data_IF_108501061553
#
_entry.id   IF_108501061553
#
_cell.length_a   1.000
_cell.length_b   1.000
_cell.length_c   1.000
_cell.angle_alpha   90.00
_cell.angle_beta   90.00
_cell.angle_gamma   90.00
#
_symmetry.space_group_name_H-M   'P 1'
#
loop_
_entity.id
_entity.type
_entity.pdbx_description
1 polymer ?
#
# COMPACT_ATOMS: atom_id res chain seq x y z
N UNK A 1 -63.42 -14.47 -16.86
CA UNK A 1 -62.75 -13.18 -17.42
C UNK A 1 -61.13 -13.64 -16.00
N UNK A 2 -60.19 -13.70 -17.02
CA UNK A 2 -58.93 -14.19 -16.67
C UNK A 2 -58.19 -12.37 -16.27
N UNK A 3 -58.00 -12.28 -15.05
CA UNK A 3 -56.91 -11.53 -14.03
C UNK A 3 -55.76 -11.99 -14.65
N UNK A 4 -55.16 -11.64 -15.16
CA UNK A 4 -53.40 -12.19 -15.30
C UNK A 4 -52.86 -11.25 -14.10
N UNK A 5 -52.34 -11.78 -12.81
CA UNK A 5 -51.56 -11.03 -12.32
C UNK A 5 -50.10 -10.88 -12.70
N UNK A 6 -49.91 -10.24 -13.26
CA UNK A 6 -48.11 -9.93 -14.23
C UNK A 6 -47.61 -9.78 -12.56
N UNK A 7 -46.92 -10.71 -11.80
CA UNK A 7 -45.56 -10.58 -10.70
C UNK A 7 -44.66 -9.79 -11.52
N UNK A 8 -44.42 -8.98 -11.20
CA UNK A 8 -43.42 -8.77 -11.79
C UNK A 8 -41.95 -8.93 -10.35
N UNK A 9 -41.49 -10.06 -10.90
CA UNK A 9 -39.85 -10.18 -10.28
C UNK A 9 -39.39 -9.10 -10.13
N UNK A 10 -39.32 -8.25 -9.29
CA UNK A 10 -37.97 -7.25 -9.28
C UNK A 10 -36.93 -8.13 -8.60
N UNK A 11 -36.21 -8.39 -9.20
CA UNK A 11 -34.57 -9.15 -9.24
C UNK A 11 -33.58 -7.82 -8.38
N UNK A 12 -33.77 -7.88 -7.03
CA UNK A 12 -32.71 -6.41 -6.42
C UNK A 12 -31.63 -7.29 -7.03
N UNK A 13 -30.87 -6.85 -7.75
CA UNK A 13 -29.23 -7.20 -8.05
C UNK A 13 -28.43 -6.45 -6.85
N UNK A 14 -28.43 -7.10 -5.76
CA UNK A 14 -27.59 -6.66 -5.15
C UNK A 14 -26.05 -6.84 -5.67
N UNK A 15 -26.15 -5.39 -6.28
CA UNK A 15 -24.27 -5.24 -6.38
C UNK A 15 -23.79 -5.39 -4.79
N UNK A 16 -23.37 -6.48 -4.61
CA UNK A 16 -21.74 -6.61 -4.22
C UNK A 16 -20.93 -5.40 -4.04
N UNK A 17 -20.68 -4.69 -3.28
CA UNK A 17 -20.07 -3.78 -3.70
C UNK A 17 -18.81 -4.55 -3.27
N UNK A 18 -17.85 -4.84 -3.96
CA UNK A 18 -16.49 -5.61 -4.26
C UNK A 18 -16.05 -4.51 -3.87
N UNK A 19 -15.02 -4.31 -2.37
CA UNK A 19 -14.36 -3.36 -1.97
C UNK A 19 -13.13 -3.33 -3.14
N UNK A 20 -13.13 -2.57 -4.02
CA UNK A 20 -11.71 -3.15 -5.10
C UNK A 20 -10.75 -2.50 -4.30
N UNK A 21 -10.08 -3.81 -4.24
CA UNK A 21 -8.29 -3.43 -4.09
C UNK A 21 -8.01 -2.80 -4.14
N UNK A 22 -6.90 -1.60 -3.70
CA UNK A 22 -6.18 -0.66 -3.89
C UNK A 22 -4.97 -1.37 -5.09
N UNK A 23 -4.31 -2.65 -4.64
CA UNK A 23 -3.89 -2.74 -5.84
C UNK A 23 -3.87 -4.50 -5.33
N UNK A 24 -4.03 -5.25 -6.07
CA UNK A 24 -4.29 -7.23 -6.16
C UNK A 24 -3.45 -7.58 -7.51
N UNK A 25 -1.93 -8.05 -7.08
CA UNK A 25 -1.25 -8.55 -7.90
C UNK A 25 -1.32 -9.57 -8.02
N UNK A 26 -1.22 -10.71 -9.15
CA UNK A 26 -0.78 -12.26 -9.15
C UNK A 26 0.62 -12.18 -9.01
N UNK A 27 1.01 -13.63 -8.43
CA UNK A 27 2.11 -13.68 -6.86
C UNK A 27 3.17 -13.81 -8.33
N UNK A 28 2.96 -14.63 -9.58
CA UNK A 28 4.01 -14.40 -10.78
C UNK A 28 3.88 -13.05 -11.12
N UNK A 29 3.13 -11.53 -10.81
CA UNK A 29 4.22 -10.81 -11.38
C UNK A 29 4.64 -9.65 -10.32
N UNK A 30 4.59 -10.62 -8.88
CA UNK A 30 5.94 -9.59 -8.02
C UNK A 30 6.92 -9.55 -8.19
N UNK A 31 7.40 -8.44 -8.31
CA UNK A 31 8.72 -8.14 -8.17
C UNK A 31 9.60 -8.71 -7.07
N UNK A 32 9.79 -9.59 -6.40
CA UNK A 32 10.49 -10.26 -5.12
C UNK A 32 10.96 -8.81 -4.32
N UNK A 33 12.60 -8.37 -5.05
CA UNK A 33 13.27 -7.31 -3.97
C UNK A 33 11.99 -6.46 -3.99
N UNK A 34 11.47 -5.88 -4.60
CA UNK A 34 10.73 -4.65 -4.36
C UNK A 34 9.52 -4.59 -3.34
N UNK A 35 8.80 -5.76 -3.57
CA UNK A 35 7.73 -6.35 -2.68
C UNK A 35 8.66 -6.52 -0.88
N UNK A 36 9.34 -7.20 -1.00
CA UNK A 36 10.34 -7.70 0.16
C UNK A 36 10.93 -6.29 1.09
N UNK A 37 11.48 -5.44 0.00
CA UNK A 37 12.16 -4.48 0.76
C UNK A 37 11.06 -3.45 1.13
N UNK A 38 9.85 -3.02 0.56
CA UNK A 38 8.83 -2.41 1.08
C UNK A 38 8.56 -2.91 2.20
N UNK A 39 7.54 -4.09 2.43
CA UNK A 39 6.77 -4.70 2.98
C UNK A 39 7.84 -4.30 4.54
N UNK A 40 9.40 -5.27 4.39
CA UNK A 40 9.83 -4.36 5.52
C UNK A 40 10.32 -2.98 6.39
N UNK A 41 10.32 -2.29 5.55
CA UNK A 41 10.48 -1.36 5.67
C UNK A 41 9.05 -0.61 6.15
N UNK A 42 7.94 -0.73 5.88
CA UNK A 42 6.64 -0.66 6.57
C UNK A 42 6.71 -1.15 8.05
N UNK A 43 6.52 -2.48 7.75
CA UNK A 43 6.55 -2.75 8.99
C UNK A 43 7.40 -2.30 10.22
N UNK A 44 8.74 -2.10 10.00
CA UNK A 44 9.36 -1.20 10.58
C UNK A 44 8.91 0.12 10.96
N UNK A 45 8.67 0.72 10.16
CA UNK A 45 8.16 1.93 10.21
C UNK A 45 6.95 2.13 10.96
N UNK A 46 5.71 1.06 11.37
CA UNK A 46 4.44 1.19 11.35
C UNK A 46 4.02 0.43 12.45
N UNK A 47 5.10 -0.72 13.01
CA UNK A 47 4.80 -1.67 13.81
C UNK A 47 4.38 -1.05 15.22
N UNK A 48 3.50 -1.54 16.29
CA UNK A 48 2.76 -0.24 17.26
C UNK A 48 1.96 0.80 16.78
N UNK A 49 1.99 1.05 15.74
CA UNK A 49 1.54 2.35 15.59
C UNK A 49 -0.05 1.74 14.51
N UNK A 50 -0.31 0.74 13.92
CA UNK A 50 -1.59 0.19 13.15
C UNK A 50 -2.72 -0.47 14.16
N UNK A 51 -3.81 0.61 14.36
CA UNK A 51 -4.77 -0.30 15.41
C UNK A 51 -6.03 -0.71 14.30
N UNK A 52 -6.49 -1.77 14.93
CA UNK A 52 -7.83 -2.15 14.30
C UNK A 52 -8.77 -1.37 13.38
N UNK A 53 -8.82 -0.40 13.83
CA UNK A 53 -9.87 0.64 13.10
C UNK A 53 -8.58 1.96 12.06
N UNK A 54 -7.99 1.09 11.58
CA UNK A 54 -6.76 2.15 10.96
C UNK A 54 -7.14 1.70 8.92
N UNK A 55 -7.46 2.59 8.51
CA UNK A 55 -7.64 2.90 6.82
C UNK A 55 -6.95 2.26 6.54
N UNK A 56 -6.34 1.00 5.54
CA UNK A 56 -5.69 0.76 5.15
C UNK A 56 -5.58 0.96 3.55
N UNK A 57 -6.68 0.92 2.98
CA UNK A 57 -7.28 1.07 1.86
C UNK A 57 -6.38 2.55 1.39
N UNK A 58 -7.03 3.31 1.93
CA UNK A 58 -6.65 4.79 1.97
C UNK A 58 -5.18 5.10 2.13
N UNK A 59 -4.73 4.60 2.88
CA UNK A 59 -2.79 4.78 3.34
C UNK A 59 -2.07 3.93 1.76
N UNK A 60 -2.80 2.83 1.14
CA UNK A 60 -2.39 1.81 0.40
C UNK A 60 -2.65 2.90 -0.98
N UNK A 61 -4.37 3.59 -1.39
CA UNK A 61 -4.27 4.43 -2.20
C UNK A 61 -3.28 5.67 -2.20
N UNK A 62 -3.22 6.01 -1.03
CA UNK A 62 -2.12 7.33 -1.01
C UNK A 62 -0.83 7.15 -1.66
N UNK A 63 0.02 5.87 -1.54
CA UNK A 63 1.19 5.37 -1.67
C UNK A 63 1.06 4.95 -3.20
N UNK A 64 -0.05 4.86 -3.83
CA UNK A 64 -0.04 4.46 -5.09
C UNK A 64 0.00 5.42 -5.90
N UNK A 65 -1.05 6.80 -5.43
CA UNK A 65 -1.06 7.93 -6.31
C UNK A 65 0.00 8.84 -6.48
N UNK A 66 0.88 8.45 -5.68
CA UNK A 66 2.49 9.21 -5.36
C UNK A 66 3.03 8.71 -6.14
N UNK A 67 3.02 7.08 -6.13
CA UNK A 67 3.99 6.71 -7.24
C UNK A 67 3.32 6.57 -8.93
N UNK A 68 2.47 6.72 -9.20
CA UNK A 68 1.68 7.75 -10.68
C UNK A 68 1.71 8.35 -10.69
N UNK A 69 2.22 9.72 -9.98
CA UNK A 69 2.07 10.87 -9.96
C UNK A 69 0.92 11.97 -10.30
N UNK A 70 0.47 11.10 -9.21
CA UNK A 70 -1.09 11.65 -9.09
C UNK A 70 -1.02 12.86 -8.38
N UNK A 71 -0.20 12.96 -7.00
CA UNK A 71 -0.47 14.18 -6.13
C UNK A 71 -0.01 15.64 -6.66
N UNK A 72 -0.49 15.91 -6.63
CA UNK A 72 -0.48 17.76 -7.31
C UNK A 72 0.01 18.66 -5.43
N UNK A 73 -0.57 18.33 -4.82
CA UNK A 73 -0.10 19.14 -3.27
C UNK A 73 1.45 19.06 -3.20
N UNK A 74 2.48 19.96 -3.03
CA UNK A 74 3.09 19.97 -2.48
C UNK A 74 3.60 19.10 -1.08
N UNK A 75 4.75 18.31 -0.71
CA UNK A 75 4.49 17.19 0.38
C UNK A 75 4.72 18.43 1.81
N UNK A 76 5.04 19.52 2.04
CA UNK A 76 5.11 20.48 2.82
C UNK A 76 3.76 20.62 3.46
N UNK A 77 3.00 21.10 2.30
CA UNK A 77 1.50 21.10 2.36
C UNK A 77 0.42 20.01 2.94
N UNK A 78 0.84 18.49 2.64
CA UNK A 78 0.64 17.64 2.87
C UNK A 78 0.77 17.32 4.42
N UNK A 79 1.98 17.58 4.93
CA UNK A 79 2.46 17.26 6.42
C UNK A 79 2.15 19.05 7.26
N UNK A 80 1.68 19.57 6.33
CA UNK A 80 0.93 21.06 7.11
C UNK A 80 -0.37 20.26 7.99
N UNK A 81 -1.21 20.01 6.60
CA UNK A 81 -2.46 19.14 6.93
C UNK A 81 -2.52 17.55 8.18
N UNK A 82 -1.56 17.12 8.27
CA UNK A 82 -1.84 15.98 9.30
C UNK A 82 -1.36 16.50 10.42
N UNK A 83 -0.92 17.65 11.08
CA UNK A 83 -1.14 18.29 12.10
C UNK A 83 -1.79 18.46 12.65
N UNK A 84 -3.00 18.94 11.32
CA UNK A 84 -4.12 19.95 11.94
C UNK A 84 -5.34 18.92 12.28
N UNK A 85 -5.34 17.26 11.58
CA UNK A 85 -6.08 16.34 11.19
C UNK A 85 -6.22 15.36 12.53
N UNK A 86 -7.12 14.71 12.90
CA UNK A 86 -7.83 13.62 13.37
C UNK A 86 -6.72 12.59 12.99
N UNK A 87 -6.08 11.61 13.90
CA UNK A 87 -5.51 10.53 13.26
C UNK A 87 -5.86 9.37 12.81
N UNK A 88 -7.39 9.38 13.07
CA UNK A 88 -8.12 7.89 13.18
C UNK A 88 -9.22 8.52 11.46
N UNK A 89 -9.18 9.33 10.57
CA UNK A 89 -9.66 9.19 9.48
C UNK A 89 -8.96 8.76 8.22
N UNK A 90 -10.18 8.50 7.73
CA UNK A 90 -9.74 7.87 6.05
C UNK A 90 -8.76 9.15 5.59
N UNK A 91 -8.98 10.37 5.49
CA UNK A 91 -7.76 11.37 4.69
C UNK A 91 -6.40 11.44 5.64
N UNK A 92 -6.06 11.69 7.14
CA UNK A 92 -5.11 11.29 7.72
C UNK A 92 -4.45 9.95 7.22
N UNK A 93 -4.63 8.41 6.97
CA UNK A 93 -4.64 7.66 6.25
C UNK A 93 -4.00 7.81 5.16
N UNK A 94 -4.66 8.13 4.12
CA UNK A 94 -4.42 8.59 2.28
C UNK A 94 -2.81 9.53 2.50
N UNK A 95 -3.03 10.57 3.11
CA UNK A 95 -1.41 11.64 3.29
C UNK A 95 -0.71 10.98 3.83
N UNK A 96 -1.06 9.95 4.84
CA UNK A 96 0.34 9.49 6.17
C UNK A 96 1.02 8.09 4.86
N UNK A 97 0.44 7.85 3.77
CA UNK A 97 0.55 6.66 2.94
C UNK A 97 1.35 7.62 1.66
N UNK A 98 1.24 8.56 1.31
CA UNK A 98 1.89 9.71 0.29
C UNK A 98 2.92 9.87 0.88
N UNK A 99 3.22 10.44 2.24
CA UNK A 99 4.66 10.78 2.91
C UNK A 99 5.23 9.19 2.90
N UNK A 100 4.30 8.35 3.56
CA UNK A 100 5.10 7.09 3.41
C UNK A 100 6.14 6.61 2.11
N UNK A 101 5.25 6.89 1.05
CA UNK A 101 5.82 6.72 -0.20
C UNK A 101 6.83 7.59 -0.78
N UNK A 102 6.57 8.28 -1.03
CA UNK A 102 8.04 9.85 -0.71
C UNK A 102 9.15 9.69 -0.11
N UNK A 103 8.97 8.82 1.21
CA UNK A 103 10.18 8.88 1.94
C UNK A 103 11.05 7.32 1.97
N UNK A 104 9.99 6.22 1.68
CA UNK A 104 10.58 5.39 0.85
C UNK A 104 11.22 5.53 -0.31
N UNK A 105 10.84 6.30 -1.28
CA UNK A 105 11.20 6.28 -2.48
C UNK A 105 13.04 7.07 -2.49
N UNK A 106 12.88 7.88 -1.45
CA UNK A 106 13.81 8.85 -1.04
C UNK A 106 15.35 7.79 -0.06
N UNK A 107 14.67 7.14 0.65
CA UNK A 107 15.55 5.97 0.97
C UNK A 107 16.46 4.59 0.09
N UNK A 108 15.34 4.21 -0.70
CA UNK A 108 15.96 3.92 -1.83
C UNK A 108 17.14 4.48 -2.43
N UNK A 109 16.70 5.69 -2.94
CA UNK A 109 17.58 6.48 -3.68
C UNK A 109 19.02 6.77 -2.89
N UNK A 110 19.33 6.57 -1.52
CA UNK A 110 19.99 6.92 -0.75
C UNK A 110 20.70 5.61 -0.52
N UNK A 111 20.45 4.25 -0.94
CA UNK A 111 21.17 3.72 -1.00
C UNK A 111 22.06 3.56 -2.23
N UNK A 112 21.59 3.47 -3.31
CA UNK A 112 22.63 3.97 -4.36
C UNK A 112 22.33 4.91 -5.49
N UNK A 113 22.70 5.85 -6.24
CA UNK A 113 22.01 6.78 -6.99
C UNK A 113 21.04 6.07 -8.24
N UNK A 114 19.96 6.50 -8.23
CA UNK A 114 18.69 5.51 -8.99
C UNK A 114 18.63 4.39 -8.53
N UNK A 115 18.21 3.63 -7.47
CA UNK A 115 18.04 2.66 -6.85
C UNK A 115 16.31 2.48 -7.17
N UNK A 116 15.81 3.52 -7.38
CA UNK A 116 14.00 3.52 -7.38
C UNK A 116 13.89 3.11 -8.67
N UNK A 117 15.01 3.30 -9.64
CA UNK A 117 14.38 3.07 -11.05
C UNK A 117 15.03 1.56 -11.64
N UNK A 118 15.19 0.89 -10.03
CA UNK A 118 15.53 -0.61 -10.47
C UNK A 118 13.93 -1.36 -9.66
N UNK A 119 13.50 -0.65 -9.09
CA UNK A 119 12.31 -1.09 -8.66
C UNK A 119 10.89 -1.45 -9.42
N UNK A 120 10.23 -2.43 -9.05
CA UNK A 120 9.05 -2.57 -9.84
C UNK A 120 7.81 -1.78 -8.88
N UNK A 121 6.94 -0.62 -9.37
CA UNK A 121 6.52 0.30 -8.23
C UNK A 121 5.25 -0.08 -8.36
N UNK A 122 4.54 -1.12 -8.69
CA UNK A 122 3.51 -1.71 -8.07
C UNK A 122 3.70 -3.05 -7.31
N UNK A 123 4.84 -3.50 -7.61
CA UNK A 123 5.44 -4.68 -6.19
C UNK A 123 5.76 -3.91 -4.74
N UNK A 124 6.06 -2.76 -5.08
CA UNK A 124 6.50 -2.01 -3.80
C UNK A 124 4.90 -1.26 -3.28
N UNK A 125 3.87 -1.28 -4.07
CA UNK A 125 2.58 -1.10 -3.24
C UNK A 125 2.05 -1.84 -3.02
N UNK A 126 2.21 -3.25 -3.62
CA UNK A 126 1.37 -4.57 -3.27
C UNK A 126 2.48 -4.65 -1.95
N UNK A 127 3.31 -4.63 -1.77
CA UNK A 127 4.39 -4.54 -0.51
C UNK A 127 3.76 -3.84 1.05
N UNK A 128 3.43 -2.18 0.57
CA UNK A 128 3.56 -1.31 1.30
C UNK A 128 1.92 -1.71 1.76
N UNK A 129 0.89 -2.18 0.61
CA UNK A 129 -0.53 -2.80 1.16
C UNK A 129 -1.06 -3.77 2.14
N UNK A 130 0.57 -5.18 1.88
CA UNK A 130 0.27 -6.60 2.38
C UNK A 130 0.58 -6.31 4.44
N UNK A 131 1.84 -5.47 4.30
CA UNK A 131 2.41 -4.90 5.43
C UNK A 131 1.29 -4.47 6.41
N UNK A 132 0.62 -3.32 6.03
CA UNK A 132 -0.21 -2.59 7.01
C UNK A 132 -1.49 -3.67 7.26
N UNK A 133 -1.84 -4.32 6.26
CA UNK A 133 -2.78 -5.23 6.21
C UNK A 133 -2.83 -6.23 7.55
N UNK A 134 -1.31 -7.09 7.12
CA UNK A 134 -0.80 -7.66 8.18
C UNK A 134 -0.57 -7.00 9.79
N UNK A 135 -0.06 -5.98 9.92
CA UNK A 135 0.36 -5.00 10.85
C UNK A 135 -1.16 -4.87 11.84
N UNK A 136 -2.42 -4.85 11.10
CA UNK A 136 -3.69 -4.05 11.55
C UNK A 136 -4.18 -5.81 12.27
N UNK A 137 -3.80 -6.96 11.52
CA UNK A 137 -4.26 -7.74 12.11
C UNK A 137 -3.11 -8.93 12.64
N UNK A 138 -2.34 -8.18 13.03
CA UNK A 138 -1.00 -9.13 14.03
C UNK A 138 -0.60 -9.93 13.49
N UNK A 139 -1.00 -9.87 11.86
CA UNK A 139 0.06 -11.11 11.13
C UNK A 139 1.12 -11.23 10.56
N UNK A 140 1.89 -10.08 10.74
CA UNK A 140 3.49 -9.66 10.07
C UNK A 140 4.04 -10.87 9.54
N UNK A 141 4.67 -10.78 9.22
CA UNK A 141 5.76 -11.88 8.56
C UNK A 141 7.06 -11.51 9.45
N UNK A 142 7.34 -13.32 10.07
CA UNK A 142 8.63 -13.24 10.82
C UNK A 142 10.06 -12.81 10.39
N UNK A 143 10.42 -11.85 11.09
CA UNK A 143 12.04 -10.87 10.26
C UNK A 143 12.98 -12.24 9.58
N UNK A 144 13.15 -13.61 9.83
CA UNK A 144 13.43 -14.81 9.12
C UNK A 144 13.04 -14.90 7.82
N UNK A 145 11.45 -14.72 7.28
CA UNK A 145 10.54 -15.23 6.33
C UNK A 145 11.95 -15.36 4.93
N UNK A 146 12.30 -16.81 4.52
CA UNK A 146 13.19 -16.55 3.82
C UNK A 146 12.95 -16.22 2.17
N UNK A 147 11.22 -15.97 1.70
CA UNK A 147 10.97 -15.09 1.04
C UNK A 147 11.25 -13.65 1.08
N UNK A 148 11.29 -13.36 1.92
CA UNK A 148 11.86 -11.88 2.86
C UNK A 148 13.07 -11.53 2.37
N UNK A 149 14.24 -12.32 3.43
CA UNK A 149 15.33 -11.99 3.36
C UNK A 149 15.62 -12.09 2.01
N UNK A 150 15.69 -13.26 1.06
CA UNK A 150 16.19 -13.12 -0.53
C UNK A 150 15.57 -12.30 -1.20
N UNK A 151 14.55 -11.35 -1.33
CA UNK A 151 14.43 -9.91 -1.69
C UNK A 151 15.11 -8.96 -1.52
N UNK A 152 15.70 -9.18 0.23
CA UNK A 152 16.35 -7.93 0.28
C UNK A 152 17.57 -7.71 0.45
N UNK A 153 18.09 -9.11 0.53
CA UNK A 153 19.67 -9.27 -0.31
C UNK A 153 19.47 -9.15 -1.85
N UNK A 154 18.17 -9.32 -2.28
CA UNK A 154 18.37 -9.28 -4.15
C UNK A 154 18.77 -7.53 -4.05
N UNK A 155 17.88 -6.90 -3.73
CA UNK A 155 17.60 -5.34 -3.63
C UNK A 155 19.23 -5.07 -3.40
N UNK A 156 20.01 -5.28 -2.05
CA UNK A 156 21.15 -4.84 -1.94
C UNK A 156 22.43 -4.69 -3.21
N UNK A 157 22.48 -6.29 -3.54
CA UNK A 157 23.13 -6.64 -4.92
C UNK A 157 22.46 -5.39 -5.94
N UNK A 158 21.32 -5.37 -6.13
CA UNK A 158 21.01 -4.57 -7.25
C UNK A 158 21.25 -2.89 -7.09
N UNK A 159 21.14 -2.18 -5.66
CA UNK A 159 20.99 -0.97 -5.24
C UNK A 159 22.63 -0.68 -4.29
N UNK A 160 23.63 -1.60 -4.12
CA UNK A 160 25.05 -1.59 -4.18
C UNK A 160 25.98 -0.69 -4.72
N UNK A 161 25.98 0.80 -4.21
CA UNK A 161 27.31 1.61 -4.83
C UNK A 161 28.07 0.66 -5.31
N UNK A 162 28.50 0.63 -6.68
CA UNK A 162 29.92 0.59 -7.15
C UNK A 162 31.00 1.62 -6.93
#
# INVERSE_FOLDING_TARGET
MLKKILVLLFSIALAACSSVKVIDLDKDKIDQKSYASAYEATVATYKGRVNENFYVDNFASGANDWYLGRILLPIKQIQDKLYVGGHDSDVYAYYSGVLHAEALQNNFNRLAPNCWNKLDSPSVTQGIYDAMRDLKNGEERDENDEYMVKGSDELLKVCSAK
#
